data_IF_200609294929
#
_entry.id   IF_200609294929
#
_cell.length_a   1.000
_cell.length_b   1.000
_cell.length_c   1.000
_cell.angle_alpha   90.00
_cell.angle_beta   90.00
_cell.angle_gamma   90.00
#
_symmetry.space_group_name_H-M   'P 1'
#
loop_
_entity.id
_entity.type
_entity.pdbx_description
1 polymer ?
#
# COMPACT_ATOMS: atom_id res chain seq x y z
N UNK A 1 22.04 0.25 -2.33
CA UNK A 1 21.88 1.65 -1.42
C UNK A 1 20.72 1.18 -0.40
N UNK A 2 21.24 2.07 0.82
CA UNK A 2 20.21 1.39 1.95
C UNK A 2 19.12 2.78 1.99
N UNK A 3 17.83 2.33 2.06
CA UNK A 3 17.20 3.17 2.43
C UNK A 3 16.60 3.25 3.68
N UNK A 4 16.05 4.53 4.13
CA UNK A 4 15.48 4.74 5.56
C UNK A 4 14.85 3.53 5.98
N UNK A 5 14.22 2.40 5.01
CA UNK A 5 13.13 1.66 5.83
C UNK A 5 13.81 0.29 6.02
N UNK A 6 15.35 0.60 5.46
CA UNK A 6 16.39 -0.48 5.85
C UNK A 6 16.97 -0.31 7.40
N UNK A 7 17.40 1.05 7.16
CA UNK A 7 17.71 1.52 8.78
C UNK A 7 16.71 1.26 9.78
N UNK A 8 15.49 1.51 9.44
CA UNK A 8 14.28 1.56 10.32
C UNK A 8 14.15 -0.05 11.03
N UNK A 9 14.42 -0.90 9.62
CA UNK A 9 14.07 -1.97 10.12
C UNK A 9 15.11 -2.79 11.14
N UNK A 10 16.20 -2.19 11.19
CA UNK A 10 17.42 -2.69 12.02
C UNK A 10 17.54 -2.36 13.76
N UNK A 11 16.62 -1.27 13.75
CA UNK A 11 16.35 -0.41 14.78
C UNK A 11 15.21 -0.96 15.80
N UNK A 12 15.03 -2.30 16.25
CA UNK A 12 14.03 -2.75 16.68
C UNK A 12 13.12 -1.14 17.53
N UNK A 13 13.87 -1.48 19.00
CA UNK A 13 13.63 -0.35 19.40
C UNK A 13 13.21 1.17 19.15
N UNK A 14 14.18 1.25 18.37
CA UNK A 14 13.11 2.97 17.24
C UNK A 14 11.45 2.86 16.88
N UNK A 15 11.46 1.15 16.97
CA UNK A 15 10.09 0.95 16.25
C UNK A 15 9.04 0.99 16.98
N UNK A 16 9.34 1.07 18.14
CA UNK A 16 7.89 1.35 19.09
C UNK A 16 7.94 2.89 19.32
N UNK A 17 9.17 3.22 19.55
CA UNK A 17 8.59 4.69 19.36
C UNK A 17 8.02 5.42 18.49
N UNK A 18 8.15 4.92 17.55
CA UNK A 18 7.60 5.79 15.50
C UNK A 18 7.02 5.26 15.48
N UNK A 19 5.86 4.44 15.90
CA UNK A 19 5.08 3.78 15.75
C UNK A 19 3.83 4.16 14.66
N UNK A 20 3.24 5.72 15.32
CA UNK A 20 2.69 6.19 15.11
C UNK A 20 2.85 6.82 13.68
N UNK A 21 3.96 7.34 13.86
CA UNK A 21 4.70 8.34 12.36
C UNK A 21 4.87 7.43 11.46
N UNK A 22 4.90 5.82 11.72
CA UNK A 22 5.57 5.04 10.62
C UNK A 22 3.84 4.47 9.88
N UNK A 23 3.22 5.00 10.47
CA UNK A 23 1.67 4.26 10.40
C UNK A 23 1.05 5.65 9.53
N UNK A 24 1.31 6.72 9.42
CA UNK A 24 1.13 8.00 8.91
C UNK A 24 2.05 8.09 7.63
N UNK A 25 3.12 7.80 7.96
CA UNK A 25 4.47 7.46 6.64
C UNK A 25 4.09 6.56 5.60
N UNK A 26 3.26 5.19 6.04
CA UNK A 26 2.44 4.29 5.24
C UNK A 26 1.84 5.05 4.58
N UNK A 27 0.59 5.50 5.17
CA UNK A 27 -0.52 6.08 4.44
C UNK A 27 0.13 6.97 3.23
N UNK A 28 1.32 7.82 3.86
CA UNK A 28 1.41 8.82 2.75
C UNK A 28 2.06 8.15 1.29
N UNK A 29 2.71 7.29 1.39
CA UNK A 29 3.37 6.29 0.72
C UNK A 29 2.47 5.85 -0.51
N UNK A 30 1.22 4.87 0.33
CA UNK A 30 0.21 4.28 -0.75
C UNK A 30 -0.29 5.39 -1.11
N UNK A 31 -0.96 6.55 -0.64
CA UNK A 31 -1.63 7.71 -1.54
C UNK A 31 -0.76 8.02 -2.46
N UNK A 32 0.53 7.97 -2.42
CA UNK A 32 0.94 8.85 -3.49
C UNK A 32 1.21 7.56 -4.84
N UNK A 33 1.73 6.40 -4.18
CA UNK A 33 1.31 5.31 -5.49
C UNK A 33 0.07 5.22 -6.24
N UNK A 34 -0.96 5.66 -5.59
CA UNK A 34 -2.53 5.70 -5.96
C UNK A 34 -2.74 6.21 -6.46
N UNK A 35 -1.96 7.93 -6.47
CA UNK A 35 -2.30 8.62 -7.51
C UNK A 35 -1.95 8.85 -8.83
N UNK A 36 -0.23 8.41 -8.55
CA UNK A 36 0.49 7.68 -9.84
C UNK A 36 0.21 7.19 -10.92
N UNK A 37 -1.00 6.14 -10.55
CA UNK A 37 -1.91 5.22 -10.96
C UNK A 37 -3.01 5.16 -11.50
N UNK A 38 -3.42 6.03 -12.34
CA UNK A 38 -5.16 6.59 -12.75
C UNK A 38 -5.78 5.57 -13.13
N UNK A 39 -5.24 4.61 -13.98
CA UNK A 39 -5.92 3.11 -14.40
C UNK A 39 -6.42 2.00 -13.18
N UNK A 40 -5.93 2.71 -11.96
CA UNK A 40 -5.86 1.62 -10.85
C UNK A 40 -4.99 1.23 -10.32
N UNK A 41 -4.49 0.38 -9.26
CA UNK A 41 -3.71 -0.18 -8.32
C UNK A 41 -4.32 -1.38 -7.87
N UNK A 42 -3.64 -2.49 -7.96
CA UNK A 42 -4.36 -3.69 -6.73
C UNK A 42 -3.56 -3.37 -5.36
N UNK A 43 -4.27 -4.28 -4.26
CA UNK A 43 -3.28 -4.48 -2.62
C UNK A 43 -1.67 -4.95 -3.18
N UNK A 44 -2.65 -6.23 -4.00
CA UNK A 44 -0.73 -7.32 -4.64
C UNK A 44 0.12 -6.19 -5.08
N UNK A 45 0.01 -5.35 -6.13
CA UNK A 45 0.89 -4.41 -6.30
C UNK A 45 1.26 -3.80 -5.47
N UNK A 46 0.97 -3.04 -4.66
CA UNK A 46 0.95 -2.16 -3.49
C UNK A 46 1.63 -2.99 -2.50
N UNK A 47 1.58 -4.19 -2.20
CA UNK A 47 2.74 -5.03 -1.08
C UNK A 47 3.84 -5.34 -2.03
N UNK A 48 3.99 -5.04 -2.93
CA UNK A 48 4.95 -5.55 -3.71
C UNK A 48 5.92 -4.33 -4.26
N UNK A 49 5.18 -3.15 -4.66
CA UNK A 49 6.05 -1.92 -4.45
C UNK A 49 6.69 -1.35 -3.21
N UNK A 50 5.66 -1.38 -2.07
CA UNK A 50 5.99 -0.60 -1.22
C UNK A 50 6.77 -1.43 0.21
N UNK A 51 6.36 -2.97 0.00
CA UNK A 51 7.33 -4.29 1.00
C UNK A 51 6.47 -4.30 2.30
N UNK A 52 5.23 -3.65 2.14
CA UNK A 52 4.60 -3.11 3.04
C UNK A 52 3.25 -5.17 3.26
N UNK A 53 3.05 -5.48 4.30
CA UNK A 53 2.18 -6.34 4.64
C UNK A 53 1.06 -6.24 3.91
N UNK A 54 0.21 -7.12 3.46
CA UNK A 54 -1.18 -7.36 2.78
C UNK A 54 -1.66 -6.82 3.92
N UNK A 55 -1.97 -6.96 5.06
CA UNK A 55 -2.87 -6.03 6.19
C UNK A 55 -2.72 -4.50 6.38
N UNK A 56 -1.26 -4.47 6.69
CA UNK A 56 -1.03 -2.92 6.49
C UNK A 56 -1.34 -2.08 5.55
N UNK A 57 -1.22 -3.11 4.00
CA UNK A 57 -1.89 -1.99 2.64
C UNK A 57 -3.40 -1.87 3.14
N UNK A 58 -4.00 -3.04 3.27
CA UNK A 58 -5.65 -2.94 3.77
C UNK A 58 -6.13 -1.46 4.82
N UNK A 59 -5.37 -1.96 5.64
CA UNK A 59 -5.66 -0.69 7.01
C UNK A 59 -5.17 0.87 6.70
N UNK A 60 -4.11 0.68 6.31
CA UNK A 60 -3.90 1.90 5.26
C UNK A 60 -4.93 2.46 4.49
N UNK A 61 -4.89 2.10 3.12
CA UNK A 61 -5.90 2.05 2.09
C UNK A 61 -6.98 1.96 2.87
N UNK A 62 -7.69 1.93 4.02
CA UNK A 62 -9.19 2.04 4.21
C UNK A 62 -9.15 3.74 5.08
N UNK A 63 -7.92 3.89 5.21
CA UNK A 63 -8.11 5.14 6.29
C UNK A 63 -7.70 5.96 5.43
N UNK A 64 -7.40 6.33 3.94
CA UNK A 64 -7.00 7.49 3.04
C UNK A 64 -8.41 7.81 2.37
N UNK A 65 -8.80 8.92 2.88
CA UNK A 65 -10.41 9.42 2.13
C UNK A 65 -10.28 9.67 0.55
N UNK A 66 -11.13 9.65 -0.19
CA UNK A 66 -11.02 9.18 -1.61
C UNK A 66 -10.56 7.99 -2.46
N UNK A 67 -10.37 6.77 -1.80
CA UNK A 67 -10.25 5.99 -2.22
C UNK A 67 -11.20 4.98 -2.85
N UNK A 68 -11.27 4.79 -3.67
CA UNK A 68 -12.25 4.05 -3.82
C UNK A 68 -12.31 2.66 -5.05
N UNK A 69 -12.85 1.75 -5.47
CA UNK A 69 -12.73 0.51 -5.90
C UNK A 69 -13.37 1.16 -7.49
N UNK A 70 -11.97 1.18 -8.84
CA UNK A 70 -12.54 1.90 -9.68
C UNK A 70 -12.64 0.88 -11.00
N UNK A 71 -12.52 -0.93 -10.27
CA UNK A 71 -12.62 -1.72 -11.49
C UNK A 71 -11.66 -2.92 -10.78
N UNK A 72 -11.62 -3.80 -11.51
CA UNK A 72 -10.73 -4.84 -11.34
C UNK A 72 -9.90 -5.75 -12.42
N UNK A 73 -9.03 -6.27 -11.78
CA UNK A 73 -8.10 -6.86 -12.64
C UNK A 73 -7.75 -8.56 -12.46
N UNK A 74 -7.71 -9.70 -13.65
CA UNK A 74 -7.18 -10.59 -13.29
C UNK A 74 -6.31 -11.12 -13.16
N UNK A 75 -5.26 -11.39 -11.76
CA UNK A 75 -4.57 -11.96 -11.84
C UNK A 75 -3.93 -12.89 -11.66
N UNK A 76 -3.07 -13.72 -12.46
CA UNK A 76 -2.73 -15.14 -11.91
C UNK A 76 -1.49 -15.30 -11.07
N UNK A 77 -2.16 -16.30 -10.11
CA UNK A 77 -1.03 -16.56 -9.29
C UNK A 77 -1.20 -18.39 -9.30
N UNK A 78 -0.49 -18.88 -8.37
CA UNK A 78 -0.30 -20.44 -7.95
C UNK A 78 -1.73 -21.18 -7.67
N UNK A 79 -2.55 -20.32 -7.37
CA UNK A 79 -4.17 -20.67 -7.43
C UNK A 79 -4.81 -21.04 -8.72
N UNK A 80 -4.45 -20.11 -9.29
CA UNK A 80 -5.17 -19.66 -10.73
C UNK A 80 -5.20 -18.44 -10.67
N UNK A 81 -6.58 -18.13 -11.89
CA UNK A 81 -6.91 -16.55 -12.00
C UNK A 81 -7.60 -16.34 -10.81
N UNK A 82 -7.50 -15.13 -10.36
CA UNK A 82 -8.04 -14.30 -9.54
C UNK A 82 -8.75 -13.04 -9.92
N UNK A 83 -9.69 -12.65 -9.30
CA UNK A 83 -10.04 -10.89 -10.19
C UNK A 83 -9.65 -9.89 -9.12
N UNK A 84 -8.90 -8.93 -8.80
CA UNK A 84 -8.33 -8.14 -7.39
C UNK A 84 -9.08 -7.02 -7.85
N UNK A 85 -9.48 -6.51 -6.96
CA UNK A 85 -10.15 -5.05 -7.15
C UNK A 85 -8.99 -3.56 -7.37
N UNK A 86 -9.15 -3.17 -8.49
CA UNK A 86 -8.45 -1.79 -9.05
C UNK A 86 -8.45 -0.56 -7.81
N UNK A 87 -8.18 0.05 -7.13
CA UNK A 87 -8.16 1.33 -6.19
C UNK A 87 -7.52 2.51 -6.97
N UNK A 88 -8.31 3.45 -7.01
CA UNK A 88 -7.81 4.14 -7.48
C UNK A 88 -8.34 6.12 -6.54
N UNK A 89 -8.05 6.87 -6.84
CA UNK A 89 -8.52 8.10 -6.05
C UNK A 89 -9.58 8.33 -7.42
N UNK A 90 -10.74 9.01 -6.10
CA UNK A 90 -12.13 9.29 -6.42
C UNK A 90 -11.45 10.77 -6.59
N UNK A 91 -12.19 11.43 -8.10
CA UNK A 91 -12.83 12.62 -7.70
C UNK A 91 -13.48 13.30 -8.03
N UNK A 92 -13.54 13.87 -7.02
CA UNK A 92 -15.11 14.63 -7.38
C UNK A 92 -15.42 15.77 -5.94
#
# INVERSE_FOLDING_TARGET
MQTELSIYARNKSYKQVQQKEETGLQRNVIKHIIQGHPEGITDLELCILTGFSRTSITARRNEIPGIIAIGFAKIQDEYGDRLNTLWGIGNR
#
